data_IF_640617741307
#
_entry.id   IF_640617741307
#
_cell.length_a   1.000
_cell.length_b   1.000
_cell.length_c   1.000
_cell.angle_alpha   90.00
_cell.angle_beta   90.00
_cell.angle_gamma   90.00
#
_symmetry.space_group_name_H-M   'P 1'
#
loop_
_entity.id
_entity.type
_entity.pdbx_description
1 polymer ?
#
# COMPACT_ATOMS: atom_id res chain seq x y z
N UNK A 1 8.54 13.39 8.13
CA UNK A 1 7.07 13.52 8.96
C UNK A 1 8.04 14.07 10.33
N UNK A 2 7.25 14.90 10.96
CA UNK A 2 7.54 15.50 12.18
C UNK A 2 7.47 14.61 13.51
N UNK A 3 8.43 14.64 14.36
CA UNK A 3 8.42 13.31 15.45
C UNK A 3 7.26 13.39 16.30
N UNK A 4 6.13 14.71 16.32
CA UNK A 4 5.52 14.75 17.26
C UNK A 4 4.35 14.02 16.36
N UNK A 5 4.13 14.35 15.23
CA UNK A 5 2.97 13.37 14.60
C UNK A 5 3.28 12.06 14.31
N UNK A 6 4.31 11.79 14.34
CA UNK A 6 4.67 10.19 14.14
C UNK A 6 4.77 9.53 15.25
N UNK A 7 4.59 10.15 16.95
CA UNK A 7 4.79 9.60 17.76
C UNK A 7 3.18 9.13 18.10
N UNK A 8 2.39 10.32 17.74
CA UNK A 8 0.97 10.19 18.05
C UNK A 8 0.49 9.14 17.37
N UNK A 9 0.71 9.19 15.94
CA UNK A 9 0.49 8.43 14.52
C UNK A 9 0.74 6.85 15.57
N UNK A 10 1.52 6.53 15.71
CA UNK A 10 2.42 5.36 16.56
C UNK A 10 1.15 4.83 17.33
N UNK A 11 1.24 5.30 18.82
CA UNK A 11 0.33 5.91 19.51
C UNK A 11 -0.86 5.32 19.16
N UNK A 12 -1.87 5.60 18.06
CA UNK A 12 -3.18 5.77 17.85
C UNK A 12 -3.21 4.26 17.09
N UNK A 13 -2.15 3.65 16.09
CA UNK A 13 -1.70 2.25 15.68
C UNK A 13 -2.04 1.45 16.56
N UNK A 14 -1.40 1.57 17.97
CA UNK A 14 -1.45 0.22 19.10
C UNK A 14 -2.43 -0.05 19.62
N UNK A 15 -3.47 1.20 19.74
CA UNK A 15 -5.02 1.47 20.05
C UNK A 15 -5.65 0.52 19.12
N UNK A 16 -5.19 1.13 18.01
CA UNK A 16 -6.36 0.11 17.18
C UNK A 16 -6.05 -1.18 17.13
N UNK A 17 -5.15 -1.70 16.94
CA UNK A 17 -4.46 -3.48 17.23
C UNK A 17 -4.74 -3.81 18.31
N UNK A 18 -4.83 -3.39 19.66
CA UNK A 18 -5.54 -3.45 20.91
C UNK A 18 -7.17 -4.07 20.51
N UNK A 19 -7.79 -2.73 20.38
CA UNK A 19 -9.48 -3.02 20.10
C UNK A 19 -9.58 -4.04 19.30
N UNK A 20 -8.75 -4.45 18.13
CA UNK A 20 -9.27 -5.30 16.87
C UNK A 20 -8.79 -6.84 17.63
N UNK A 21 -7.77 -6.81 18.42
CA UNK A 21 -7.17 -8.14 19.72
C UNK A 21 -8.74 -8.62 20.56
N UNK A 22 -8.89 -7.31 21.70
CA UNK A 22 -10.16 -7.66 22.61
C UNK A 22 -11.33 -7.87 21.76
N UNK A 23 -11.72 -7.94 20.51
CA UNK A 23 -12.64 -8.45 19.89
C UNK A 23 -12.56 -9.44 19.13
N UNK A 24 -11.42 -10.38 19.46
CA UNK A 24 -11.06 -11.91 19.09
C UNK A 24 -10.97 -11.55 17.57
N UNK A 25 -10.40 -10.40 17.02
CA UNK A 25 -10.96 -10.57 15.56
C UNK A 25 -9.54 -10.58 14.63
N UNK A 26 -8.46 -11.10 14.95
CA UNK A 26 -7.23 -10.98 14.94
C UNK A 26 -6.50 -12.14 16.30
N UNK A 27 -5.48 -13.04 15.85
CA UNK A 27 -5.19 -14.58 16.57
C UNK A 27 -3.94 -13.18 17.35
N UNK A 28 -3.94 -14.40 18.50
CA UNK A 28 -2.79 -13.96 19.15
C UNK A 28 -1.19 -14.07 18.41
N UNK A 29 -1.06 -14.87 17.83
CA UNK A 29 0.35 -14.78 17.17
C UNK A 29 0.18 -13.48 16.49
N UNK A 30 -0.40 -12.78 15.70
CA UNK A 30 -0.70 -12.15 14.63
C UNK A 30 -0.35 -10.92 15.55
N UNK A 31 -1.14 -10.87 17.12
CA UNK A 31 -1.42 -9.50 17.46
C UNK A 31 -0.06 -9.30 17.66
N UNK A 32 1.18 -10.70 18.75
CA UNK A 32 2.26 -10.53 18.76
C UNK A 32 3.52 -10.04 17.88
N UNK A 33 3.05 -10.31 17.17
CA UNK A 33 3.97 -9.72 16.07
C UNK A 33 3.88 -8.85 14.86
N UNK A 34 2.92 -8.07 15.26
CA UNK A 34 2.59 -6.48 15.10
C UNK A 34 3.12 -5.79 16.54
N UNK A 35 2.77 -6.30 17.49
CA UNK A 35 3.53 -5.49 18.59
C UNK A 35 5.17 -5.41 18.76
N UNK A 36 5.69 -6.76 18.49
CA UNK A 36 6.65 -6.95 18.18
C UNK A 36 7.70 -5.82 17.27
N UNK A 37 7.01 -5.66 15.94
CA UNK A 37 6.97 -4.58 14.80
C UNK A 37 7.13 -3.04 15.32
N UNK A 38 6.11 -3.02 15.99
CA UNK A 38 5.82 -1.72 16.32
C UNK A 38 7.07 -1.20 17.40
N UNK A 39 6.96 -2.02 18.04
CA UNK A 39 8.25 -1.64 19.39
C UNK A 39 9.17 -1.60 18.75
N UNK A 40 9.89 -2.48 17.77
CA UNK A 40 11.10 -2.26 17.00
C UNK A 40 11.02 -0.40 16.12
N UNK A 41 9.95 -0.31 15.65
CA UNK A 41 9.75 0.63 14.81
C UNK A 41 9.69 1.63 16.31
N UNK A 42 9.47 1.75 17.09
CA UNK A 42 9.38 3.15 18.18
C UNK A 42 10.28 3.27 18.91
N UNK A 43 11.27 2.42 18.48
CA UNK A 43 12.72 2.81 18.98
C UNK A 43 13.81 3.22 17.69
N UNK A 44 12.81 2.91 16.76
CA UNK A 44 13.85 4.18 15.49
C UNK A 44 13.65 3.17 14.13
N UNK A 45 13.59 3.85 13.01
CA UNK A 45 14.15 3.95 11.75
C UNK A 45 15.07 2.82 11.19
N UNK A 46 16.44 3.22 11.92
CA UNK A 46 17.70 1.95 12.03
C UNK A 46 17.56 1.11 12.20
N UNK A 47 16.84 0.32 13.72
CA UNK A 47 16.17 -0.52 14.22
C UNK A 47 14.87 -1.35 13.48
N UNK A 48 14.32 -0.61 12.73
CA UNK A 48 13.38 -1.28 12.11
C UNK A 48 14.06 -1.54 10.85
N UNK A 49 15.04 -1.18 9.65
CA UNK A 49 15.70 -1.22 9.21
C UNK A 49 16.61 -2.59 9.31
N UNK A 50 17.36 -2.21 10.67
CA UNK A 50 18.17 -3.72 10.91
C UNK A 50 17.52 -5.21 11.39
N UNK A 51 15.78 -4.57 11.73
CA UNK A 51 15.31 -5.90 11.77
C UNK A 51 14.50 -6.60 10.69
N UNK A 52 14.11 -5.73 9.60
CA UNK A 52 13.87 -6.03 8.22
C UNK A 52 14.78 -7.38 7.55
N UNK A 53 16.06 -6.37 7.69
CA UNK A 53 17.33 -6.87 6.83
C UNK A 53 17.65 -8.09 8.05
N UNK A 54 17.88 -8.64 9.29
CA UNK A 54 17.74 -10.30 10.23
C UNK A 54 17.05 -11.20 9.16
N UNK A 55 17.71 -12.04 9.16
CA UNK A 55 17.02 -13.23 8.89
C UNK A 55 16.08 -14.21 10.35
N UNK A 56 15.05 -13.76 10.13
CA UNK A 56 14.25 -14.73 11.43
C UNK A 56 14.38 -15.89 10.94
N UNK A 57 15.36 -16.84 11.38
CA UNK A 57 15.42 -18.28 11.66
C UNK A 57 14.69 -18.83 12.42
N UNK A 58 13.63 -18.02 12.89
CA UNK A 58 12.14 -19.23 13.74
C UNK A 58 11.85 -19.91 12.29
N UNK A 59 12.12 -20.80 11.68
CA UNK A 59 11.37 -21.11 10.44
C UNK A 59 10.50 -22.65 10.65
N UNK A 60 10.04 -22.55 11.84
CA UNK A 60 9.23 -23.32 12.12
C UNK A 60 7.88 -23.14 12.71
N UNK A 61 7.63 -21.84 12.58
CA UNK A 61 5.92 -21.84 12.95
C UNK A 61 5.62 -21.09 11.17
N UNK A 62 4.09 -21.78 10.80
CA UNK A 62 3.54 -21.66 9.64
C UNK A 62 2.84 -20.54 9.83
N UNK A 63 3.56 -19.36 9.14
CA UNK A 63 3.00 -18.02 8.86
C UNK A 63 1.74 -18.10 8.22
N UNK A 64 0.73 -17.07 8.80
CA UNK A 64 -0.50 -16.96 8.07
C UNK A 64 -0.55 -16.45 6.93
N UNK A 65 -1.10 -16.95 6.06
CA UNK A 65 -1.58 -16.18 4.54
C UNK A 65 -1.87 -14.92 4.60
N UNK A 66 -1.57 -13.90 4.09
CA UNK A 66 -2.13 -12.68 3.41
C UNK A 66 -1.58 -12.10 2.12
N UNK A 67 -2.96 -11.60 1.98
CA UNK A 67 -2.67 -11.03 -0.12
C UNK A 67 -2.39 -9.63 0.47
N UNK A 68 -1.61 -8.93 -0.77
CA UNK A 68 -0.79 -7.94 -0.28
C UNK A 68 -1.40 -7.54 -1.84
N UNK A 69 -2.02 -6.30 -1.86
CA UNK A 69 -2.67 -5.45 -2.95
C UNK A 69 -1.51 -4.97 -3.57
N UNK A 70 -0.76 -5.18 -4.85
CA UNK A 70 0.40 -5.03 -5.38
C UNK A 70 0.43 -4.62 -6.86
N UNK A 71 1.15 -3.12 -6.88
CA UNK A 71 0.71 -2.29 -7.71
C UNK A 71 2.32 -1.95 -8.35
N UNK A 72 2.85 -3.02 -8.09
CA UNK A 72 4.97 -3.11 -8.31
C UNK A 72 5.33 -1.28 -7.78
N UNK A 73 4.74 -0.25 -7.31
CA UNK A 73 5.19 0.89 -6.77
C UNK A 73 5.43 0.97 -5.61
N UNK A 74 6.64 1.89 -5.27
CA UNK A 74 7.38 2.17 -4.23
C UNK A 74 6.34 1.37 -3.21
N UNK A 75 5.11 2.06 -2.64
CA UNK A 75 4.97 1.70 -1.14
C UNK A 75 4.25 0.11 -1.46
N UNK A 76 3.80 -0.24 -2.21
CA UNK A 76 2.97 -1.71 -2.43
C UNK A 76 4.34 -2.41 -1.94
N UNK A 77 5.55 -2.38 -2.61
CA UNK A 77 6.95 -2.89 -2.62
C UNK A 77 7.49 -2.66 -1.05
N UNK A 78 7.48 -1.42 -0.62
CA UNK A 78 7.86 -1.29 0.71
C UNK A 78 7.14 -2.11 1.98
N UNK A 79 5.46 -2.50 1.36
CA UNK A 79 4.84 -2.74 2.32
C UNK A 79 4.55 -4.77 2.43
N UNK A 80 5.42 -5.21 0.94
CA UNK A 80 5.60 -6.57 0.55
C UNK A 80 6.75 -6.98 2.04
N UNK A 81 7.57 -5.72 1.73
CA UNK A 81 8.98 -6.35 2.66
C UNK A 81 8.82 -6.33 4.13
N UNK A 82 8.26 -5.36 4.52
CA UNK A 82 7.38 -5.23 5.87
C UNK A 82 6.79 -6.41 6.46
N UNK A 83 5.57 -6.71 5.63
CA UNK A 83 4.36 -7.83 5.71
C UNK A 83 5.09 -8.99 5.89
N UNK A 84 6.20 -9.20 5.09
CA UNK A 84 7.03 -10.69 4.86
C UNK A 84 7.82 -11.29 6.23
N UNK A 85 7.91 -10.12 7.03
CA UNK A 85 8.10 -10.47 8.49
C UNK A 85 7.37 -11.70 9.31
N UNK A 86 6.38 -11.32 8.74
CA UNK A 86 4.87 -11.52 9.80
C UNK A 86 3.67 -12.78 8.87
N UNK A 87 4.10 -12.47 7.97
CA UNK A 87 2.90 -13.25 6.92
C UNK A 87 3.57 -14.12 5.60
N UNK A 88 2.95 -15.45 5.41
CA UNK A 88 3.42 -16.36 4.29
C UNK A 88 2.66 -15.03 2.54
N UNK A 89 3.35 -14.42 2.43
CA UNK A 89 2.42 -13.42 1.33
C UNK A 89 2.51 -14.03 0.18
N UNK A 90 0.99 -13.59 -0.69
CA UNK A 90 0.65 -13.76 -1.97
C UNK A 90 0.38 -12.30 -2.48
N UNK A 91 1.57 -11.46 -3.60
CA UNK A 91 0.86 -10.37 -4.10
C UNK A 91 0.20 -10.68 -5.42
N UNK A 92 -0.84 -9.84 -5.12
CA UNK A 92 -2.24 -10.09 -6.03
C UNK A 92 -2.17 -8.23 -6.77
N UNK A 93 -1.94 -8.60 -8.58
CA UNK A 93 -2.05 -7.48 -9.31
C UNK A 93 -3.36 -6.88 -9.93
N UNK A 94 -4.49 -6.17 -9.65
CA UNK A 94 -5.27 -6.08 -10.49
C UNK A 94 -4.50 -5.28 -12.14
N UNK A 95 -5.28 -6.18 -13.14
CA UNK A 95 -4.46 -5.47 -14.57
C UNK A 95 -6.04 -5.57 -15.11
N UNK A 96 -5.62 -4.44 -16.17
CA UNK A 96 -6.29 -3.84 -17.55
C UNK A 96 -5.43 -2.85 -18.20
N UNK A 97 -5.56 -3.30 -19.69
CA UNK A 97 -4.75 -2.29 -20.78
C UNK A 97 -4.98 -0.66 -20.62
N UNK A 98 -6.29 -0.42 -19.31
CA UNK A 98 -5.85 1.11 -19.15
C UNK A 98 -5.35 1.39 -17.72
N UNK A 99 -4.50 0.83 -17.21
CA UNK A 99 -4.11 1.28 -15.92
C UNK A 99 -2.40 0.71 -16.20
N UNK A 100 -2.34 -0.57 -16.93
CA UNK A 100 -0.50 -1.30 -16.77
C UNK A 100 -0.70 -1.51 -18.35
N UNK A 101 0.52 -1.35 -18.73
CA UNK A 101 1.28 -2.21 -19.92
C UNK A 101 2.21 -3.13 -19.77
N UNK A 102 2.74 -4.04 -21.09
CA UNK A 102 3.55 -5.35 -20.98
C UNK A 102 4.59 -4.91 -20.18
N UNK A 103 5.13 -3.67 -20.01
CA UNK A 103 6.57 -3.38 -19.46
C UNK A 103 6.58 -3.39 -17.93
N UNK A 104 5.59 -2.60 -17.41
CA UNK A 104 4.72 -2.48 -16.09
C UNK A 104 4.48 -4.15 -15.57
N UNK A 105 3.90 -5.05 -16.46
CA UNK A 105 3.39 -6.21 -15.82
C UNK A 105 4.47 -6.88 -15.69
N UNK A 106 5.82 -6.90 -17.11
CA UNK A 106 7.23 -7.43 -16.64
C UNK A 106 8.12 -7.12 -15.80
N UNK A 107 7.64 -6.04 -15.37
CA UNK A 107 8.55 -5.32 -14.26
C UNK A 107 7.99 -5.98 -12.67
N UNK A 108 6.50 -5.91 -12.57
CA UNK A 108 6.21 -6.97 -11.16
C UNK A 108 6.45 -8.33 -11.60
N UNK A 109 6.44 -8.91 -12.45
CA UNK A 109 6.85 -10.36 -12.39
C UNK A 109 8.65 -10.58 -12.23
N UNK A 110 9.50 -9.76 -12.44
CA UNK A 110 10.37 -9.83 -12.35
C UNK A 110 11.13 -9.43 -10.57
N UNK A 111 10.28 -8.17 -10.39
CA UNK A 111 10.20 -7.78 -8.54
C UNK A 111 9.83 -8.96 -7.67
N UNK A 112 8.66 -9.47 -8.24
CA UNK A 112 8.26 -10.54 -7.00
C UNK A 112 9.16 -12.34 -7.23
N UNK A 113 9.88 -12.02 -8.45
CA UNK A 113 10.69 -13.04 -8.10
C UNK A 113 11.57 -13.05 -7.36
N UNK A 114 12.25 -11.53 -7.71
CA UNK A 114 13.82 -11.14 -6.72
C UNK A 114 12.80 -11.08 -5.04
N UNK A 115 12.15 -11.28 -4.72
CA UNK A 115 11.55 -11.34 -3.59
C UNK A 115 11.20 -12.51 -2.90
N UNK A 116 11.24 -13.43 -4.06
CA UNK A 116 10.88 -14.95 -3.66
C UNK A 116 9.44 -15.15 -3.28
N UNK A 117 8.30 -14.28 -3.77
CA UNK A 117 7.05 -14.15 -3.09
C UNK A 117 5.85 -14.79 -4.30
N UNK A 118 5.09 -15.30 -4.16
CA UNK A 118 3.92 -15.72 -5.11
C UNK A 118 3.15 -14.31 -5.49
N UNK A 119 2.75 -14.68 -6.91
CA UNK A 119 1.90 -13.44 -7.75
C UNK A 119 1.08 -14.00 -8.23
N UNK A 120 -0.07 -13.27 -8.31
CA UNK A 120 -1.13 -13.15 -9.33
C UNK A 120 -1.50 -12.11 -9.65
N UNK A 121 -1.94 -12.16 -11.13
CA UNK A 121 -3.01 -11.01 -11.61
C UNK A 121 -4.30 -11.17 -11.57
N UNK A 122 -5.02 -10.08 -11.44
CA UNK A 122 -6.44 -10.45 -11.56
C UNK A 122 -6.55 -9.69 -13.28
N UNK A 123 -7.86 -9.88 -14.04
CA UNK A 123 -8.17 -9.59 -14.93
C UNK A 123 -9.24 -8.36 -14.66
N UNK A 124 -9.32 -7.09 -15.16
CA UNK A 124 -11.05 -6.49 -14.41
C UNK A 124 -11.02 -5.74 -16.01
N UNK A 125 -12.37 -5.55 -16.57
CA UNK A 125 -12.96 -4.62 -17.55
C UNK A 125 -13.17 -2.95 -16.96
N UNK A 126 -12.50 -2.28 -17.23
CA UNK A 126 -12.12 -0.61 -17.15
C UNK A 126 -12.42 -0.11 -17.78
N UNK A 127 -13.46 -1.04 -19.34
CA UNK A 127 -13.72 -0.04 -20.25
C UNK A 127 -15.00 1.15 -19.67
N UNK A 128 -16.10 1.18 -19.12
CA UNK A 128 -16.99 2.24 -18.34
C UNK A 128 -16.09 3.19 -18.19
N UNK A 129 -14.90 2.88 -17.27
CA UNK A 129 -14.61 3.76 -16.74
C UNK A 129 -13.74 4.44 -17.38
N UNK A 130 -13.26 4.36 -18.64
CA UNK A 130 -12.21 4.71 -19.44
C UNK A 130 -13.06 5.90 -20.46
N UNK A 131 -13.97 5.09 -20.74
CA UNK A 131 -15.25 5.83 -21.59
C UNK A 131 -15.68 7.48 -20.82
N UNK A 132 -16.10 7.59 -19.60
CA UNK A 132 -16.40 8.40 -18.58
C UNK A 132 -15.46 9.16 -18.64
N UNK A 133 -14.02 8.96 -18.09
CA UNK A 133 -12.76 9.61 -18.23
C UNK A 133 -12.26 10.16 -19.52
N UNK A 134 -12.63 9.63 -20.63
CA UNK A 134 -11.79 10.23 -22.05
C UNK A 134 -12.91 11.35 -22.51
N UNK A 135 -14.39 10.85 -21.94
CA UNK A 135 -15.19 12.32 -22.40
C UNK A 135 -15.50 13.12 -21.37
N UNK A 136 -14.21 13.37 -20.29
CA UNK A 136 -14.13 14.05 -18.89
C UNK A 136 -15.46 14.51 -18.41
N UNK A 137 -16.26 13.36 -18.14
CA UNK A 137 -17.72 12.86 -17.37
C UNK A 137 -17.34 12.90 -15.78
N UNK A 138 -16.52 12.14 -15.45
CA UNK A 138 -15.84 11.37 -14.07
C UNK A 138 -14.47 11.19 -13.94
N UNK A 139 -14.03 11.73 -12.84
CA UNK A 139 -12.31 11.78 -12.53
C UNK A 139 -12.64 9.74 -12.30
N UNK A 140 -11.43 9.44 -12.73
CA UNK A 140 -11.46 7.65 -12.64
C UNK A 140 -11.13 6.82 -11.47
N UNK A 141 -10.20 7.96 -10.27
CA UNK A 141 -9.83 7.25 -9.07
C UNK A 141 -10.94 6.29 -7.89
N UNK A 142 -11.74 7.38 -8.30
CA UNK A 142 -13.04 6.39 -6.66
C UNK A 142 -13.41 5.47 -7.36
N UNK A 143 -13.83 5.35 -8.38
CA UNK A 143 -14.61 4.18 -9.06
C UNK A 143 -13.56 2.48 -9.58
N UNK A 144 -12.69 3.31 -10.17
CA UNK A 144 -11.43 2.22 -10.60
C UNK A 144 -10.72 1.43 -8.95
N UNK A 145 -10.53 2.72 -8.12
CA UNK A 145 -10.24 2.03 -6.78
C UNK A 145 -11.13 0.96 -6.67
N UNK A 146 -12.48 1.60 -5.90
CA UNK A 146 -13.40 0.58 -5.57
C UNK A 146 -13.10 -0.74 -6.48
N UNK A 147 -13.60 -0.87 -7.45
CA UNK A 147 -13.28 -2.16 -8.57
C UNK A 147 -12.06 -2.75 -8.08
N UNK A 148 -10.76 -2.26 -7.79
CA UNK A 148 -9.59 -2.96 -7.48
C UNK A 148 -10.02 -3.61 -6.29
N UNK A 149 -10.39 -2.86 -5.61
CA UNK A 149 -10.69 -3.03 -4.06
C UNK A 149 -11.69 -4.50 -3.90
N UNK A 150 -12.83 -4.24 -4.52
CA UNK A 150 -13.28 -5.49 -4.61
C UNK A 150 -13.06 -6.59 -4.80
N UNK A 151 -12.23 -6.25 -6.38
CA UNK A 151 -11.48 -7.83 -6.70
C UNK A 151 -10.49 -8.32 -5.78
N UNK A 152 -9.76 -7.36 -5.13
CA UNK A 152 -9.07 -8.22 -3.98
C UNK A 152 -9.26 -8.67 -3.12
N UNK A 153 -10.42 -8.33 -2.66
CA UNK A 153 -11.28 -8.79 -1.63
C UNK A 153 -11.95 -9.91 -1.94
N UNK A 154 -12.73 -9.92 -2.91
CA UNK A 154 -13.20 -11.30 -3.90
C UNK A 154 -12.02 -12.70 -3.54
N UNK A 155 -10.72 -11.85 -4.35
CA UNK A 155 -9.42 -13.01 -4.37
C UNK A 155 -9.17 -13.56 -2.77
N UNK A 156 -9.10 -12.69 -1.88
CA UNK A 156 -8.89 -13.10 -0.69
C UNK A 156 -10.00 -14.32 -0.16
N UNK A 157 -11.04 -13.60 -0.26
CA UNK A 157 -12.33 -14.47 0.26
C UNK A 157 -12.12 -16.06 -0.51
N UNK A 158 -12.16 -16.30 -2.02
CA UNK A 158 -12.08 -17.15 -2.38
C UNK A 158 -10.87 -18.19 -1.84
N UNK A 159 -10.14 -17.63 -1.64
CA UNK A 159 -9.01 -18.40 -1.45
C UNK A 159 -8.46 -18.62 0.57
N UNK A 160 -9.79 -18.16 1.10
CA UNK A 160 -9.63 -18.26 2.26
C UNK A 160 -8.51 -17.64 3.37
N UNK A 161 -8.69 -16.10 2.81
CA UNK A 161 -7.43 -15.36 3.39
C UNK A 161 -7.96 -14.59 4.29
N UNK A 162 -7.26 -14.17 5.33
CA UNK A 162 -8.66 -13.19 6.04
C UNK A 162 -7.64 -12.02 6.36
N UNK A 163 -6.44 -12.07 5.39
CA UNK A 163 -5.50 -10.48 5.80
C UNK A 163 -5.24 -10.48 4.31
N UNK A 164 -5.69 -8.30 4.46
CA UNK A 164 -4.93 -8.14 2.90
C UNK A 164 -4.26 -6.76 3.77
N UNK A 165 -3.56 -6.61 2.89
CA UNK A 165 -2.40 -5.22 3.02
C UNK A 165 -2.22 -4.91 1.84
N UNK A 166 -2.21 -3.65 2.32
CA UNK A 166 -2.25 -2.32 1.48
C UNK A 166 -1.09 -0.93 1.64
N UNK A 167 -0.96 -0.64 0.98
CA UNK A 167 0.40 0.52 0.83
C UNK A 167 -0.28 1.85 1.21
N UNK A 168 -1.20 2.42 1.70
CA UNK A 168 -2.11 3.38 1.61
C UNK A 168 -1.18 3.97 3.36
N UNK A 169 -0.52 5.26 3.04
CA UNK A 169 -0.29 5.51 3.75
C UNK A 169 -0.76 6.94 4.51
N UNK A 170 -2.07 6.71 4.15
CA UNK A 170 -2.87 8.24 4.88
C UNK A 170 -4.10 7.38 5.76
N UNK A 171 -4.28 6.40 5.78
CA UNK A 171 -5.08 5.46 6.48
C UNK A 171 -4.32 4.90 7.96
N UNK A 172 -4.02 6.30 8.43
CA UNK A 172 -3.76 6.21 10.46
C UNK A 172 -4.40 6.10 11.26
N UNK A 173 -3.70 5.22 12.44
CA UNK A 173 -4.68 5.00 13.61
C UNK A 173 -5.71 4.06 13.27
N UNK A 174 -6.73 4.31 13.83
CA UNK A 174 -7.91 3.46 13.64
C UNK A 174 -7.72 3.21 12.13
N UNK A 175 -8.03 3.70 11.12
CA UNK A 175 -7.52 2.80 9.87
C UNK A 175 -6.06 2.01 9.64
N UNK A 176 -5.59 2.53 10.49
CA UNK A 176 -4.13 1.57 9.77
C UNK A 176 -4.53 0.26 9.93
N UNK A 177 -5.34 -0.20 10.81
CA UNK A 177 -5.80 -1.81 10.69
C UNK A 177 -7.21 -1.96 11.34
N UNK A 178 -8.12 -2.76 10.54
CA UNK A 178 -9.58 -2.70 10.80
C UNK A 178 -9.85 -4.22 10.22
N UNK A 179 -10.95 -4.72 10.79
CA UNK A 179 -11.72 -5.55 10.23
C UNK A 179 -12.86 -4.82 8.89
N UNK A 180 -12.66 -5.68 7.71
CA UNK A 180 -13.79 -5.26 6.66
C UNK A 180 -15.04 -6.37 6.47
N UNK A 181 -15.58 -6.17 5.34
CA UNK A 181 -16.86 -7.11 5.33
C UNK A 181 -16.49 -8.66 5.34
N UNK A 182 -16.90 -9.59 5.44
CA UNK A 182 -16.85 -10.69 5.61
C UNK A 182 -15.78 -11.74 6.60
N UNK A 183 -15.48 -10.95 7.53
CA UNK A 183 -14.39 -11.45 8.16
C UNK A 183 -13.07 -11.27 8.22
N UNK A 184 -12.68 -10.68 6.99
CA UNK A 184 -11.62 -9.98 6.95
C UNK A 184 -10.75 -8.59 7.83
N UNK A 185 -8.91 -8.59 7.59
CA UNK A 185 -8.50 -7.67 8.31
C UNK A 185 -7.76 -7.15 7.19
N UNK A 186 -8.11 -5.66 7.23
CA UNK A 186 -7.37 -4.98 6.22
C UNK A 186 -6.22 -4.37 7.18
N UNK A 187 -4.99 -4.47 6.63
CA UNK A 187 -4.16 -3.69 6.97
C UNK A 187 -2.88 -2.46 6.47
N UNK A 188 -3.35 -1.51 6.82
CA UNK A 188 -2.09 -0.71 5.90
C UNK A 188 -0.81 -0.77 6.76
N UNK A 189 -0.05 -1.29 6.58
CA UNK A 189 1.12 -1.82 6.87
C UNK A 189 2.17 -0.21 7.58
N UNK A 190 2.38 0.30 6.58
CA UNK A 190 3.22 1.09 6.08
C UNK A 190 2.42 2.45 7.41
N UNK A 191 1.30 2.78 7.52
CA UNK A 191 0.59 3.66 8.06
C UNK A 191 0.65 3.62 9.77
N UNK A 192 0.39 2.11 9.62
CA UNK A 192 0.41 1.15 11.12
C UNK A 192 1.44 1.99 11.65
N UNK A 193 2.95 1.76 10.93
CA UNK A 193 4.17 2.18 11.85
C UNK A 193 4.85 3.41 11.39
N UNK A 194 3.73 4.28 10.93
CA UNK A 194 4.07 5.34 10.57
C UNK A 194 5.76 5.89 9.57
N UNK A 195 5.56 4.88 8.57
CA UNK A 195 6.61 4.88 7.55
C UNK A 195 6.22 6.08 6.55
N UNK A 196 7.48 6.99 6.38
CA UNK A 196 6.78 8.05 5.22
C UNK A 196 7.37 7.81 4.09
N UNK A 197 7.18 8.26 2.67
CA UNK A 197 7.65 8.14 1.41
C UNK A 197 8.88 8.10 0.99
N UNK A 198 9.61 9.17 1.91
CA UNK A 198 11.25 8.79 1.91
C UNK A 198 11.82 7.23 2.51
N UNK A 199 11.24 7.26 3.47
CA UNK A 199 11.62 5.86 4.50
C UNK A 199 11.11 4.87 3.36
N UNK A 200 10.26 4.96 2.96
CA UNK A 200 9.84 3.50 1.82
C UNK A 200 10.51 3.40 0.80
N UNK A 201 11.31 4.82 0.18
CA UNK A 201 12.19 4.73 -0.63
C UNK A 201 13.83 3.75 0.12
N UNK A 202 13.92 4.38 0.88
CA UNK A 202 15.30 3.66 1.89
C UNK A 202 14.95 2.26 2.21
N UNK A 203 14.06 1.72 2.42
CA UNK A 203 13.80 0.53 2.58
C UNK A 203 14.31 -0.33 1.39
N UNK A 204 13.46 0.38 0.27
CA UNK A 204 13.93 -0.11 -1.33
C UNK A 204 15.43 -0.20 -1.60
N UNK A 205 15.97 0.70 -1.42
CA UNK A 205 17.29 0.73 -1.35
C UNK A 205 18.32 -0.13 -0.54
N UNK A 206 18.16 -0.44 0.61
CA UNK A 206 18.63 -1.47 1.67
C UNK A 206 18.57 -2.37 0.79
N UNK A 207 17.33 -3.06 0.20
CA UNK A 207 16.59 -4.28 -0.27
C UNK A 207 17.15 -4.20 -2.19
N UNK A 208 18.28 -3.34 -2.11
CA UNK A 208 18.46 -3.40 -3.41
C UNK A 208 17.70 -3.53 -4.90
N UNK A 209 16.03 -2.73 -4.10
CA UNK A 209 15.48 -2.50 -5.02
C UNK A 209 15.08 -1.35 -5.43
N UNK A 210 15.38 -1.08 -6.95
CA UNK A 210 15.18 0.52 -8.22
C UNK A 210 13.67 0.24 -8.99
N UNK A 211 12.89 1.44 -8.14
CA UNK A 211 11.46 1.47 -8.87
C UNK A 211 11.86 3.09 -9.38
N UNK A 212 11.72 2.83 -10.55
CA UNK A 212 11.17 4.27 -11.09
C UNK A 212 9.71 4.70 -11.83
N UNK A 213 8.84 5.26 -11.38
CA UNK A 213 7.54 5.36 -11.24
C UNK A 213 7.67 6.97 -11.39
N UNK A 214 6.31 7.56 -12.38
CA UNK A 214 6.35 8.42 -12.53
C UNK A 214 4.95 8.76 -11.63
N UNK A 215 4.74 10.06 -11.10
CA UNK A 215 3.45 9.98 -10.23
C UNK A 215 1.85 9.35 -11.28
N UNK A 216 1.38 8.98 -10.84
CA UNK A 216 0.03 8.59 -11.95
C UNK A 216 -0.17 7.46 -12.53
N UNK A 217 -1.44 6.54 -12.83
CA UNK A 217 -1.57 5.47 -13.78
C UNK A 217 -2.01 6.06 -14.85
N UNK A 218 -1.48 5.32 -16.41
CA UNK A 218 -2.43 6.16 -17.67
C UNK A 218 -3.79 6.74 -17.84
N UNK A 219 -4.48 6.08 -16.86
CA UNK A 219 -6.02 6.13 -16.92
C UNK A 219 -5.97 7.47 -16.25
N UNK A 220 -5.54 7.87 -15.12
CA UNK A 220 -5.80 9.03 -14.45
C UNK A 220 -4.69 10.56 -15.34
N UNK A 221 -3.69 10.02 -15.91
CA UNK A 221 -3.53 10.80 -17.37
C UNK A 221 -4.08 11.76 -18.22
N UNK A 222 -4.68 10.43 -18.56
CA UNK A 222 -6.29 10.91 -19.16
C UNK A 222 -6.97 11.84 -18.94
N UNK A 223 -7.44 11.88 -17.60
CA UNK A 223 -8.11 12.74 -17.03
C UNK A 223 -7.68 14.01 -16.82
N UNK A 224 -6.25 13.93 -16.49
CA UNK A 224 -5.69 15.42 -16.70
C UNK A 224 -5.49 16.14 -17.90
N UNK A 225 -6.18 15.37 -18.80
CA UNK A 225 -6.67 16.39 -20.35
C UNK A 225 -8.05 17.35 -19.91
N UNK A 226 -8.20 17.17 -18.62
CA UNK A 226 -9.55 17.53 -18.38
C UNK A 226 -9.01 18.63 -17.35
N UNK A 227 -9.00 20.18 -17.57
CA UNK A 227 -8.86 21.27 -16.61
C UNK A 227 -10.10 21.00 -15.03
N UNK A 228 -11.00 20.40 -15.50
CA UNK A 228 -12.07 20.20 -14.57
C UNK A 228 -11.66 18.90 -13.76
N UNK A 229 -11.41 18.36 -14.21
CA UNK A 229 -10.45 16.63 -13.36
C UNK A 229 -9.37 16.91 -12.88
N UNK A 230 -8.20 17.79 -12.75
CA UNK A 230 -6.75 18.46 -12.33
C UNK A 230 -6.92 18.15 -10.70
N UNK A 231 -8.40 19.00 -10.72
CA UNK A 231 -8.45 19.65 -9.29
C UNK A 231 -8.40 18.50 -8.11
N UNK A 232 -8.68 17.07 -8.68
CA UNK A 232 -8.93 15.82 -8.24
C UNK A 232 -8.02 15.44 -7.34
N UNK A 233 -6.86 15.31 -8.58
CA UNK A 233 -5.10 14.93 -8.14
C UNK A 233 -4.77 15.83 -7.40
N UNK A 234 -4.89 17.20 -7.66
CA UNK A 234 -4.10 18.01 -7.05
C UNK A 234 -4.41 18.37 -4.98
N UNK A 235 -5.86 17.91 -5.41
CA UNK A 235 -6.49 17.31 -3.73
C UNK A 235 -5.81 16.66 -3.12
N UNK A 236 -5.27 15.38 -3.71
CA UNK A 236 -5.25 14.27 -3.32
C UNK A 236 -3.60 14.54 -2.34
N UNK A 237 -2.76 15.18 -3.52
CA UNK A 237 -0.98 15.22 -3.93
C UNK A 237 -1.07 16.38 -2.31
N UNK A 238 -1.99 18.01 -1.98
CA UNK A 238 -2.31 18.25 -0.79
C UNK A 238 -2.27 17.64 0.00
N UNK A 239 -3.44 16.54 0.21
CA UNK A 239 -2.96 15.76 1.86
C UNK A 239 -2.23 14.46 1.91
N UNK A 240 -1.42 13.97 0.86
CA UNK A 240 -0.17 13.68 1.28
C UNK A 240 0.73 14.48 2.03
N UNK A 241 0.87 15.98 1.05
CA UNK A 241 2.06 16.87 1.80
C UNK A 241 1.59 17.29 3.11
N UNK A 242 -0.06 17.78 3.53
CA UNK A 242 -0.57 18.16 4.77
C UNK A 242 -0.21 17.20 5.85
N UNK A 243 -0.55 15.86 5.42
CA UNK A 243 0.13 14.90 6.16
C UNK A 243 1.22 14.26 6.33
N UNK A 244 2.25 14.96 5.61
CA UNK A 244 3.89 14.56 5.93
C UNK A 244 4.43 13.02 5.19
N UNK A 245 3.40 12.68 4.33
CA UNK A 245 3.59 11.65 3.34
C UNK A 245 4.91 12.42 2.63
N UNK A 246 4.80 13.28 1.77
CA UNK A 246 5.80 13.45 0.93
C UNK A 246 5.68 15.05 1.33
N UNK A 247 7.16 15.39 1.11
CA UNK A 247 7.57 16.58 1.18
C UNK A 247 6.68 17.66 -0.03
N UNK A 248 6.92 18.96 0.70
CA UNK A 248 6.02 20.14 -0.05
C UNK A 248 7.00 20.42 -1.28
N UNK A 249 7.93 19.63 -1.97
CA UNK A 249 9.14 20.00 -3.23
C UNK A 249 8.36 18.50 -3.68
N UNK A 250 8.13 17.85 -3.22
CA UNK A 250 8.17 16.68 -4.30
C UNK A 250 6.36 16.70 -4.59
N UNK A 251 5.46 17.36 -4.07
CA UNK A 251 4.05 17.78 -3.67
C UNK A 251 4.01 18.90 -4.82
N UNK A 252 4.77 19.97 -4.90
CA UNK A 252 4.63 20.68 -6.23
C UNK A 252 5.34 20.25 -7.34
N UNK A 253 6.38 19.53 -7.32
CA UNK A 253 6.89 19.06 -8.70
C UNK A 253 5.25 18.00 -9.73
N UNK A 254 5.03 17.25 -8.40
CA UNK A 254 3.94 16.19 -8.69
C UNK A 254 2.40 17.30 -9.14
N UNK A 255 2.05 18.58 -8.66
CA UNK A 255 1.00 19.15 -9.08
C UNK A 255 1.66 19.96 -10.27
N UNK A 256 2.87 20.06 -10.53
CA UNK A 256 3.71 21.02 -11.74
C UNK A 256 3.21 20.02 -12.92
N UNK A 257 3.23 18.41 -12.67
CA UNK A 257 2.98 17.17 -13.86
C UNK A 257 1.64 17.59 -14.20
N UNK A 258 1.01 17.39 -13.15
CA UNK A 258 -0.79 17.43 -13.37
C UNK A 258 -0.74 18.68 -14.36
N UNK A 259 -0.53 19.42 -14.22
CA UNK A 259 -0.81 21.00 -15.08
C UNK A 259 -0.50 21.03 -16.31
N UNK A 260 0.71 20.47 -16.49
CA UNK A 260 1.51 20.34 -17.91
C UNK A 260 0.65 19.32 -18.97
N UNK A 261 0.19 18.24 -18.23
CA UNK A 261 -0.63 17.61 -19.41
C UNK A 261 -1.96 18.16 -20.57
#
# INVERSE_FOLDING_TARGET
>A
MDKEVKTTALESSIKALDLIYQKNEISKEIYEKLLELHEVRNKGFDELLTYLKSDITNQNLKKEKAVVAFSGGVDSTASIIVANKIFEICAVTVRSKYIMDAKTEQSILELTNSLNISHEFIDVNLDPIFEDTKSGKYHPCGRCHSTVEAEILNYAEKNGITYIIYGDMLSIGHLSIKKVDNGINRLNILSFLSIAKDESRIILKEFKININQSYGCQLIRKAHKHKSMQKFTIQRILREVRAQVITPEEGLKNILDVIKI
#
